data_IF_734979082386
#
_entry.id   IF_734979082386
#
_cell.length_a   1.000
_cell.length_b   1.000
_cell.length_c   1.000
_cell.angle_alpha   90.00
_cell.angle_beta   90.00
_cell.angle_gamma   90.00
#
_symmetry.space_group_name_H-M   'P 1'
#
loop_
_entity.id
_entity.type
_entity.pdbx_description
1 polymer ?
#
# COMPACT_ATOMS: atom_id res chain seq x y z
N UNK A 1 8.21 -9.97 -13.35
CA UNK A 1 9.05 -9.10 -12.40
C UNK A 1 8.07 -9.60 -10.89
N UNK A 2 8.84 -10.40 -10.00
CA UNK A 2 8.51 -10.87 -8.70
C UNK A 2 8.25 -9.49 -7.52
N UNK A 3 7.17 -9.74 -6.67
CA UNK A 3 7.14 -8.86 -5.54
C UNK A 3 8.06 -8.04 -4.90
N UNK A 4 9.24 -9.11 -4.61
CA UNK A 4 11.08 -9.08 -3.91
C UNK A 4 11.01 -7.44 -4.74
N UNK A 5 11.46 -8.03 -6.71
CA UNK A 5 11.79 -6.95 -7.26
C UNK A 5 11.30 -5.66 -7.34
N UNK A 6 10.19 -5.25 -7.44
CA UNK A 6 8.89 -4.63 -7.45
C UNK A 6 9.31 -3.68 -5.77
N UNK A 7 9.16 -4.34 -4.31
CA UNK A 7 9.75 -3.95 -3.45
C UNK A 7 10.74 -3.15 -3.39
N UNK A 8 11.82 -3.72 -4.07
CA UNK A 8 13.22 -3.03 -3.85
C UNK A 8 13.24 -1.75 -4.87
N UNK A 9 12.71 -1.67 -5.97
CA UNK A 9 12.72 -0.61 -6.52
C UNK A 9 11.67 0.82 -5.99
N UNK A 10 10.60 0.19 -5.21
CA UNK A 10 9.77 0.99 -4.92
C UNK A 10 10.70 2.11 -4.04
N UNK A 11 11.35 1.23 -2.75
CA UNK A 11 12.36 1.65 -1.61
C UNK A 11 13.58 2.44 -2.26
N UNK A 12 13.99 2.28 -3.62
CA UNK A 12 14.96 2.56 -4.08
C UNK A 12 14.63 4.05 -4.66
N UNK A 13 13.52 4.10 -5.23
CA UNK A 13 12.63 5.24 -5.89
C UNK A 13 12.90 6.34 -4.62
N UNK A 14 12.01 5.83 -3.90
CA UNK A 14 11.55 6.40 -2.35
C UNK A 14 12.77 7.17 -1.61
N UNK A 15 14.31 6.31 -1.22
CA UNK A 15 15.32 6.82 -0.97
C UNK A 15 15.68 8.14 -1.91
N UNK A 16 16.28 7.71 -3.15
CA UNK A 16 16.26 8.82 -4.22
C UNK A 16 15.50 10.24 -4.57
N UNK A 17 14.75 9.91 -3.86
CA UNK A 17 13.35 11.52 -3.94
C UNK A 17 13.54 12.19 -2.49
N UNK A 18 14.07 11.43 -1.92
CA UNK A 18 14.20 11.79 0.01
C UNK A 18 12.67 11.86 0.33
N UNK A 19 11.95 10.80 -0.11
CA UNK A 19 10.77 10.47 0.51
C UNK A 19 10.69 9.51 1.73
N UNK A 20 9.44 10.11 2.31
CA UNK A 20 10.07 9.34 3.75
C UNK A 20 9.72 7.69 3.46
N UNK A 21 10.90 6.98 4.31
CA UNK A 21 11.28 5.84 4.39
C UNK A 21 11.59 5.15 6.57
N UNK A 22 11.07 6.17 6.71
CA UNK A 22 11.35 5.96 8.45
C UNK A 22 10.29 5.96 9.39
N UNK A 23 9.43 7.04 8.94
CA UNK A 23 8.30 7.55 9.60
C UNK A 23 6.84 6.27 8.90
N UNK A 24 6.33 5.36 9.92
CA UNK A 24 4.98 4.43 9.62
C UNK A 24 3.97 4.93 9.94
N UNK A 25 3.92 6.36 10.88
CA UNK A 25 2.81 6.97 11.09
C UNK A 25 2.67 7.70 9.67
N UNK A 26 3.64 8.49 9.20
CA UNK A 26 3.60 9.04 8.07
C UNK A 26 2.78 8.52 7.03
N UNK A 27 3.72 7.72 6.78
CA UNK A 27 3.19 5.97 5.91
C UNK A 27 1.58 5.77 5.78
N UNK A 28 1.02 5.41 6.93
CA UNK A 28 -0.32 5.33 7.14
C UNK A 28 -1.34 6.35 6.71
N UNK A 29 -0.82 7.38 7.19
CA UNK A 29 -1.70 8.81 6.94
C UNK A 29 -1.76 9.30 5.44
N UNK A 30 -0.85 8.64 4.48
CA UNK A 30 -0.73 8.84 3.32
C UNK A 30 -1.51 7.80 2.26
N UNK A 31 -1.46 6.55 3.06
CA UNK A 31 -2.75 5.42 2.47
C UNK A 31 -4.04 5.65 2.57
N UNK A 32 -4.35 6.34 3.73
CA UNK A 32 -5.63 6.62 4.15
C UNK A 32 -5.84 7.94 2.96
N UNK A 33 -4.87 9.11 2.68
CA UNK A 33 -4.96 10.26 1.32
C UNK A 33 -5.44 9.11 0.17
N UNK A 34 -4.50 7.95 -0.40
CA UNK A 34 -5.45 7.22 -1.36
C UNK A 34 -6.20 6.51 -1.41
N UNK A 35 -6.60 6.17 -0.20
CA UNK A 35 -7.82 5.56 0.62
C UNK A 35 -9.18 7.03 -0.43
N UNK A 36 -9.22 7.99 0.47
CA UNK A 36 -9.56 8.70 0.03
C UNK A 36 -10.17 9.58 -2.02
N UNK A 37 -8.61 9.12 -2.47
CA UNK A 37 -8.67 9.37 -3.77
C UNK A 37 -9.76 8.00 -4.63
N UNK A 38 -9.55 6.67 -4.07
CA UNK A 38 -9.97 5.75 -3.96
C UNK A 38 -11.79 5.90 -3.90
N UNK A 39 -12.72 6.34 -3.06
CA UNK A 39 -13.49 6.60 -2.78
C UNK A 39 -14.25 7.02 -3.74
N UNK A 40 -13.04 9.11 -3.68
CA UNK A 40 -14.10 9.58 -5.10
C UNK A 40 -13.86 8.91 -6.44
N UNK A 41 -13.03 8.06 -7.18
CA UNK A 41 -12.81 7.34 -7.93
C UNK A 41 -14.05 6.50 -8.33
N UNK A 42 -14.24 5.65 -7.34
CA UNK A 42 -15.32 4.53 -7.31
C UNK A 42 -16.57 5.73 -7.21
N UNK A 43 -17.11 6.74 -6.64
CA UNK A 43 -18.10 7.48 -6.78
C UNK A 43 -18.14 7.99 -8.18
N UNK A 44 -16.93 8.40 -8.78
CA UNK A 44 -17.60 9.08 -10.47
C UNK A 44 -17.24 7.92 -11.61
N UNK A 45 -17.31 6.64 -10.86
CA UNK A 45 -17.04 5.53 -12.23
C UNK A 45 -15.87 5.70 -12.90
N UNK A 46 -14.52 6.30 -12.54
CA UNK A 46 -13.41 6.23 -13.52
C UNK A 46 -12.69 5.45 -13.01
N UNK A 47 -12.53 4.24 -14.06
CA UNK A 47 -12.11 2.91 -13.92
C UNK A 47 -10.38 3.01 -14.11
N UNK A 48 -9.86 4.32 -14.32
CA UNK A 48 -8.54 4.57 -14.51
C UNK A 48 -8.13 5.24 -12.87
N UNK A 49 -8.89 6.11 -12.18
CA UNK A 49 -8.36 6.36 -11.02
C UNK A 49 -8.37 5.85 -10.00
N UNK A 50 -9.68 4.94 -10.16
CA UNK A 50 -9.23 3.67 -9.01
C UNK A 50 -8.00 2.88 -9.31
N UNK A 51 -7.66 2.28 -10.64
CA UNK A 51 -6.86 1.29 -10.72
C UNK A 51 -4.94 2.01 -10.46
N UNK A 52 -5.16 3.65 -10.34
CA UNK A 52 -4.54 4.38 -10.20
C UNK A 52 -4.37 4.69 -8.55
N UNK A 53 -5.29 4.29 -7.68
CA UNK A 53 -5.13 4.85 -6.39
C UNK A 53 -5.26 3.46 -6.29
N UNK A 54 -5.69 2.34 -6.43
CA UNK A 54 -5.37 1.08 -5.68
C UNK A 54 -3.56 0.89 -5.49
N UNK A 55 -3.22 1.24 -7.00
CA UNK A 55 -1.76 0.96 -7.62
C UNK A 55 -0.51 1.69 -6.20
N UNK A 56 -0.73 3.01 -5.94
CA UNK A 56 -0.67 3.95 -5.29
C UNK A 56 -0.39 3.59 -3.43
N UNK A 57 -1.90 2.64 -3.42
CA UNK A 57 -1.97 1.83 -1.75
C UNK A 57 -0.94 0.60 -2.18
N UNK A 58 -0.53 -0.19 -3.06
CA UNK A 58 0.09 -0.77 -2.87
C UNK A 58 1.57 -0.35 -2.97
N UNK A 59 1.67 0.17 -3.78
CA UNK A 59 3.16 1.28 -3.82
C UNK A 59 3.49 1.93 -1.47
N UNK A 60 2.85 2.04 -1.35
CA UNK A 60 3.18 2.35 0.43
C UNK A 60 3.10 0.83 0.72
N UNK A 61 2.46 -0.16 1.03
CA UNK A 61 2.22 -1.84 1.17
C UNK A 61 4.13 -2.22 1.06
N UNK A 62 4.32 -1.76 -0.03
CA UNK A 62 5.55 -2.40 -0.95
C UNK A 62 6.62 -1.33 0.02
N UNK A 63 6.67 -0.46 -0.43
CA UNK A 63 7.15 0.41 0.81
C UNK A 63 7.48 -0.03 2.33
N UNK A 64 6.53 -0.08 2.83
CA UNK A 64 6.70 -0.59 4.78
C UNK A 64 6.95 -1.47 4.78
N UNK A 65 7.20 -2.98 3.74
CA UNK A 65 7.54 -4.58 3.54
C UNK A 65 8.73 -4.22 3.83
N UNK A 66 9.23 -2.78 3.19
CA UNK A 66 11.39 -2.61 3.24
C UNK A 66 11.23 -2.40 5.10
N UNK A 67 10.15 -1.40 4.85
CA UNK A 67 10.77 -1.25 6.18
C UNK A 67 10.76 -2.06 7.27
N UNK A 68 9.90 -3.18 7.32
CA UNK A 68 10.09 -4.00 8.31
C UNK A 68 10.84 -4.89 8.06
N UNK A 69 11.78 -5.39 6.88
CA UNK A 69 12.21 -6.11 6.32
C UNK A 69 11.68 -7.61 5.92
N UNK A 70 10.41 -7.42 5.69
CA UNK A 70 9.56 -8.09 5.44
C UNK A 70 9.39 -8.01 3.90
N UNK A 71 9.64 -9.87 3.64
CA UNK A 71 9.52 -10.08 2.04
C UNK A 71 7.72 -10.13 1.18
N UNK A 72 7.55 -8.88 0.24
CA UNK A 72 6.24 -8.83 0.12
C UNK A 72 5.61 -10.09 -0.02
N UNK A 73 6.57 -11.06 -1.08
CA UNK A 73 6.01 -12.10 -1.32
C UNK A 73 5.60 -12.63 -0.68
N UNK A 74 6.05 -13.13 0.36
CA UNK A 74 5.72 -14.19 1.46
C UNK A 74 4.85 -13.49 2.70
N UNK A 75 4.08 -11.99 2.30
CA UNK A 75 3.59 -11.98 3.55
C UNK A 75 1.75 -11.29 3.03
N UNK A 76 2.29 -11.24 0.88
CA UNK A 76 0.53 -11.29 0.84
C UNK A 76 -0.44 -12.22 0.95
N UNK A 77 -1.47 -12.15 1.48
CA UNK A 77 -2.15 -13.15 1.77
C UNK A 77 -3.51 -13.05 0.11
N UNK A 78 -3.70 -14.31 -0.09
CA UNK A 78 -4.63 -14.75 -0.75
C UNK A 78 -5.84 -14.35 -0.06
N UNK A 79 -6.13 -13.47 -0.13
CA UNK A 79 -7.77 -13.04 0.06
C UNK A 79 -9.04 -13.49 -1.17
N UNK A 80 -10.11 -13.82 -0.74
CA UNK A 80 -11.50 -13.69 -1.20
C UNK A 80 -12.35 -12.92 -0.99
N UNK A 81 -13.01 -11.99 -1.51
CA UNK A 81 -13.85 -10.78 -1.01
C UNK A 81 -15.58 -11.01 -2.07
N UNK A 82 -16.41 -10.86 -0.89
CA UNK A 82 -17.28 -10.72 -1.38
C UNK A 82 -18.34 -9.14 -1.15
N UNK A 83 -18.56 -8.72 -2.36
CA UNK A 83 -19.32 -7.00 -2.16
C UNK A 83 -17.90 -6.34 -2.59
N UNK A 84 -17.78 -4.91 -1.92
CA UNK A 84 -17.22 -3.92 -1.85
C UNK A 84 -15.58 -4.17 -1.64
N UNK A 85 -14.68 -4.50 -2.46
CA UNK A 85 -13.10 -4.17 -1.62
C UNK A 85 -12.83 -3.13 -1.44
N UNK A 86 -13.27 -1.80 -1.66
CA UNK A 86 -13.22 -0.24 -0.92
C UNK A 86 -13.46 -0.64 0.43
N UNK A 87 -14.58 -0.90 1.33
CA UNK A 87 -14.96 -1.75 2.65
C UNK A 87 -13.47 -2.30 3.08
N UNK A 88 -13.45 -3.52 2.72
CA UNK A 88 -11.87 -4.53 2.80
C UNK A 88 -10.68 -3.63 3.28
N UNK A 89 -10.34 -2.90 2.32
CA UNK A 89 -8.89 -1.99 1.90
C UNK A 89 -9.61 -0.72 3.29
N UNK A 90 -10.22 -0.28 3.51
CA UNK A 90 -10.61 0.72 4.25
C UNK A 90 -10.23 0.42 5.53
N UNK A 91 -10.89 -0.89 5.60
CA UNK A 91 -10.85 -1.39 7.29
C UNK A 91 -9.39 -2.23 7.56
N UNK A 92 -8.70 -2.33 6.40
CA UNK A 92 -7.17 -2.84 7.13
C UNK A 92 -5.99 -2.21 6.97
N UNK A 93 -6.34 -0.85 6.53
CA UNK A 93 -6.06 0.83 7.13
C UNK A 93 -5.78 1.06 8.42
N UNK A 94 -7.10 0.67 8.81
CA UNK A 94 -7.99 1.31 9.90
C UNK A 94 -7.69 0.89 10.79
N UNK A 95 -6.59 -0.93 10.60
CA UNK A 95 -6.38 -1.81 11.54
C UNK A 95 -4.51 -0.81 12.00
N UNK A 96 -3.91 -1.43 10.68
CA UNK A 96 -2.88 -1.24 10.31
C UNK A 96 -2.64 0.34 11.39
N UNK A 97 -3.67 1.54 11.43
CA UNK A 97 -3.28 2.76 12.38
C UNK A 97 -3.48 2.71 13.66
N UNK A 98 -4.92 1.48 13.98
CA UNK A 98 -5.07 0.98 15.37
C UNK A 98 -3.49 0.04 16.14
N UNK A 99 -3.12 -0.75 15.00
CA UNK A 99 -1.60 -1.31 15.80
C UNK A 99 -0.87 -0.45 15.52
N UNK A 100 -0.45 -0.07 15.05
CA UNK A 100 0.40 1.30 15.21
C UNK A 100 -0.21 2.27 16.68
N UNK A 101 -0.61 3.13 16.86
CA UNK A 101 -1.22 3.72 17.88
C UNK A 101 -1.21 2.48 18.85
N UNK A 102 -1.79 1.64 18.77
CA UNK A 102 -0.99 0.31 20.51
C UNK A 102 0.25 0.15 20.37
N UNK A 103 1.38 0.19 19.65
CA UNK A 103 2.45 0.00 20.16
C UNK A 103 3.10 1.06 20.40
N UNK A 104 2.41 2.15 21.12
CA UNK A 104 2.70 3.96 21.25
C UNK A 104 3.36 4.22 20.31
N UNK A 105 3.06 4.24 19.24
CA UNK A 105 4.13 5.06 17.98
C UNK A 105 5.22 4.17 18.20
N UNK A 106 5.99 3.38 18.31
CA UNK A 106 7.72 2.87 18.91
C UNK A 106 7.67 2.67 16.99
N UNK A 107 9.65 2.35 17.47
CA UNK A 107 10.01 1.84 16.05
C UNK A 107 9.42 0.37 15.43
N UNK A 108 10.09 0.24 14.20
CA UNK A 108 9.89 -1.03 13.52
C UNK A 108 9.93 -2.39 14.53
N UNK A 109 10.88 -2.08 15.35
CA UNK A 109 11.39 -3.45 15.73
C UNK A 109 10.07 -3.54 16.67
N UNK A 110 9.86 -2.68 17.59
CA UNK A 110 8.89 -3.23 18.29
C UNK A 110 7.17 -2.99 17.94
N UNK A 111 6.78 -2.68 16.74
CA UNK A 111 5.89 -2.70 15.95
C UNK A 111 5.57 -4.59 15.94
N UNK A 112 6.56 -5.10 15.17
CA UNK A 112 6.96 -6.14 14.99
C UNK A 112 6.89 -7.36 15.76
N UNK A 113 7.09 -7.02 17.12
CA UNK A 113 6.82 -8.09 17.76
C UNK A 113 4.95 -8.27 18.15
N UNK A 114 4.45 -7.72 17.45
CA UNK A 114 2.94 -7.99 17.55
C UNK A 114 2.61 -8.35 15.78
N UNK A 115 2.61 -9.78 15.70
CA UNK A 115 2.50 -10.23 13.80
C UNK A 115 0.83 -9.37 13.59
N UNK A 116 -0.01 -8.99 14.63
CA UNK A 116 -1.15 -8.15 14.37
C UNK A 116 -0.52 -7.29 13.00
N UNK A 117 0.00 -6.61 12.99
CA UNK A 117 0.41 -5.69 11.96
C UNK A 117 0.93 -6.24 10.31
N UNK A 118 1.98 -6.96 10.95
CA UNK A 118 2.33 -7.75 9.26
C UNK A 118 1.13 -8.55 8.81
N UNK A 119 -0.16 -9.36 9.48
CA UNK A 119 -1.01 -9.61 8.95
C UNK A 119 -2.08 -8.66 8.42
N UNK A 120 -2.08 -7.96 8.71
CA UNK A 120 -2.88 -6.54 8.34
C UNK A 120 -2.22 -6.20 7.33
N UNK A 121 -1.54 -5.57 7.20
CA UNK A 121 -0.35 -5.66 6.04
C UNK A 121 -0.40 -6.49 4.90
N UNK A 122 -0.31 -7.88 5.11
CA UNK A 122 -0.43 -8.88 4.10
C UNK A 122 -2.37 -9.32 3.64
N UNK A 123 -2.99 -8.62 4.63
CA UNK A 123 -4.54 -8.76 3.63
C UNK A 123 -4.58 -7.23 3.10
N UNK A 124 -4.11 -6.27 3.40
CA UNK A 124 -4.28 -5.19 2.83
C UNK A 124 -3.31 -5.22 1.64
N UNK A 125 -2.10 -5.84 1.38
CA UNK A 125 -1.60 -6.29 -0.33
C UNK A 125 -2.76 -7.09 -1.18
N UNK A 126 -2.94 -8.07 0.06
CA UNK A 126 -4.33 -9.40 -0.52
C UNK A 126 -5.42 -8.62 -1.60
N UNK A 127 -5.77 -7.65 -0.60
CA UNK A 127 -7.33 -6.88 -0.93
C UNK A 127 -6.81 -6.44 -2.40
N UNK A 128 -6.30 -5.34 -2.19
CA UNK A 128 -5.72 -4.61 -3.59
C UNK A 128 -5.20 -5.58 -4.89
N UNK A 129 -4.46 -6.69 -4.68
CA UNK A 129 -4.46 -7.69 -5.70
C UNK A 129 -5.72 -8.25 -6.31
N UNK A 130 -6.71 -8.36 -5.48
CA UNK A 130 -7.99 -9.05 -5.38
C UNK A 130 -8.47 -8.08 -6.25
N UNK A 131 -8.48 -6.62 -6.04
CA UNK A 131 -9.40 -5.56 -6.70
C UNK A 131 -8.50 -5.08 -7.81
N UNK A 132 -7.73 -5.18 -8.23
CA UNK A 132 -7.36 -5.30 -9.37
C UNK A 132 -7.63 -6.23 -10.42
N UNK A 133 -7.73 -7.58 -9.95
CA UNK A 133 -8.33 -8.71 -10.69
C UNK A 133 -9.61 -7.89 -10.64
N UNK A 134 -11.14 -7.87 -9.86
CA UNK A 134 -11.89 -7.38 -10.16
C UNK A 134 -12.38 -6.09 -11.04
N UNK A 135 -11.84 -5.49 -10.78
CA UNK A 135 -11.55 -3.97 -11.87
C UNK A 135 -11.32 -4.81 -13.78
N UNK A 136 -10.10 -5.97 -13.88
CA UNK A 136 -9.88 -6.46 -14.78
C UNK A 136 -8.72 -6.02 -15.46
N UNK A 137 -7.77 -5.94 -13.84
CA UNK A 137 -6.14 -5.17 -14.59
C UNK A 137 -5.76 -6.30 -14.15
N UNK A 138 -3.76 -6.00 -14.43
CA UNK A 138 -2.97 -6.91 -14.14
C UNK A 138 -2.36 -6.00 -13.62
N UNK A 139 -2.09 -6.41 -12.07
CA UNK A 139 -1.81 -5.58 -10.72
C UNK A 139 0.14 -5.41 -11.09
N UNK A 140 0.44 -6.29 -11.55
CA UNK A 140 2.04 -6.67 -12.04
C UNK A 140 2.75 -5.59 -12.87
N UNK A 141 1.87 -5.38 -14.07
CA UNK A 141 1.77 -4.52 -15.02
C UNK A 141 1.99 -3.31 -14.41
N UNK A 142 1.03 -2.81 -13.97
CA UNK A 142 0.34 -1.74 -13.59
C UNK A 142 1.48 -0.84 -12.21
N UNK A 143 1.82 -1.87 -11.25
CA UNK A 143 3.13 -1.34 -10.73
C UNK A 143 4.25 -1.34 -11.04
N UNK A 144 4.53 -2.31 -12.20
CA UNK A 144 5.78 -1.90 -13.04
C UNK A 144 5.92 -0.84 -13.59
N UNK A 145 4.53 -0.28 -14.34
CA UNK A 145 4.40 1.11 -15.11
C UNK A 145 5.07 1.83 -13.65
N UNK A 146 3.73 2.06 -12.64
CA UNK A 146 4.41 2.75 -11.75
C UNK A 146 6.14 3.04 -11.04
N UNK A 147 6.65 2.08 -11.46
CA UNK A 147 7.99 2.28 -10.61
C UNK A 147 9.39 3.00 -11.99
N UNK A 148 8.85 2.05 -13.19
CA UNK A 148 9.21 2.49 -14.28
C UNK A 148 9.39 4.05 -15.18
N UNK A 149 7.82 4.82 -15.27
CA UNK A 149 7.75 5.54 -15.41
C UNK A 149 7.52 6.76 -14.62
N UNK A 150 8.53 6.46 -13.34
CA UNK A 150 8.93 7.25 -11.60
C UNK A 150 7.84 8.23 -11.41
N UNK A 151 6.43 7.35 -11.85
CA UNK A 151 5.26 8.05 -11.69
C UNK A 151 4.58 7.67 -10.18
N UNK A 152 5.52 7.26 -9.05
CA UNK A 152 5.18 7.45 -7.69
C UNK A 152 4.37 8.73 -7.81
N UNK A 153 3.80 9.27 -7.98
CA UNK A 153 2.56 9.96 -7.65
C UNK A 153 2.20 10.56 -6.49
N UNK A 154 2.54 9.83 -5.42
CA UNK A 154 3.22 10.28 -4.11
C UNK A 154 2.71 11.69 -4.06
N UNK A 155 1.74 12.08 -2.72
CA UNK A 155 1.38 13.70 -2.59
C UNK A 155 2.46 14.63 -2.04
N UNK A 156 3.87 13.42 -1.73
CA UNK A 156 4.69 13.93 -1.24
C UNK A 156 6.08 14.70 -1.73
N UNK A 157 5.51 14.48 -3.02
CA UNK A 157 6.14 15.39 -4.25
C UNK A 157 4.99 16.84 -5.06
N UNK A 158 3.72 16.77 -4.49
CA UNK A 158 2.58 18.00 -4.91
C UNK A 158 2.62 18.72 -3.14
N UNK A 159 3.48 18.05 -2.09
CA UNK A 159 3.29 19.49 -1.30
C UNK A 159 4.53 19.99 -1.58
N UNK A 160 4.36 20.77 -2.22
CA UNK A 160 5.24 22.57 -2.01
C UNK A 160 5.05 22.90 -1.31
#
# INVERSE_FOLDING_TARGET
MPYTDLQKQVYDNKIKRGFNVTDIGKEIILMTEELGELCDAKLSNDKGAIIDAIGDIMVYCLSMSSLFKWDAHDIIEEVTFSGDYLTHIGREIGMLAKTFKKSNQQSVDKIDRRAEFKSHLGKLLGYCKAAFFAEGSNELAILKGIVENNSVRSHQGKIK
#
